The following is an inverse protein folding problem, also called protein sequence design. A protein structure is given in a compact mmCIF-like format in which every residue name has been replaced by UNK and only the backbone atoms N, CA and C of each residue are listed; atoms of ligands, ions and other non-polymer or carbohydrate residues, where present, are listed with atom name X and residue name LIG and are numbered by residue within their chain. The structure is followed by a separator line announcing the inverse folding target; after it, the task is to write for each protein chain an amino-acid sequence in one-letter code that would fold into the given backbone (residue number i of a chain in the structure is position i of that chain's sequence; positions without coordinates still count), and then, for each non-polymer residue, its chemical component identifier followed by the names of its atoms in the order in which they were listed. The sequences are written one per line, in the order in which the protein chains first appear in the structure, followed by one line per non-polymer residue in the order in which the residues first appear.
data_IF_340084068878
#
_entry.id   IF_340084068878
#
_cell.length_a   1.000
_cell.length_b   1.000
_cell.length_c   1.000
_cell.angle_alpha   90.00
_cell.angle_beta   90.00
_cell.angle_gamma   90.00
#
_symmetry.space_group_name_H-M   'P 1'
#
loop_
_entity.id
_entity.type
_entity.pdbx_description
1 polymer ?
#
# COMPACT_ATOMS: atom_id res chain seq x y z
N UNK A 1 13.86 8.93 19.18
CA UNK A 1 12.56 8.12 20.01
C UNK A 1 12.30 7.07 19.93
N UNK A 2 11.62 7.19 18.14
CA UNK A 2 10.93 6.19 17.71
C UNK A 2 11.40 5.23 16.76
N UNK A 3 13.29 5.02 16.76
CA UNK A 3 14.07 4.57 16.50
C UNK A 3 14.15 3.30 17.26
N UNK A 4 14.24 3.79 18.45
CA UNK A 4 14.72 2.47 19.68
C UNK A 4 13.71 1.37 19.74
N UNK A 5 11.76 2.28 19.42
CA UNK A 5 11.31 1.69 19.53
C UNK A 5 10.38 0.69 18.59
N UNK A 6 11.04 1.00 17.20
CA UNK A 6 11.40 0.68 16.01
C UNK A 6 11.84 -0.98 16.16
N UNK A 7 13.13 -0.91 16.72
CA UNK A 7 14.70 -1.69 17.00
C UNK A 7 13.84 -2.98 17.85
N UNK A 8 13.26 -2.29 18.84
CA UNK A 8 12.61 -3.23 19.71
C UNK A 8 11.67 -4.38 19.12
N UNK A 9 10.27 -3.51 18.48
CA UNK A 9 9.35 -4.23 17.70
C UNK A 9 9.79 -5.06 16.58
N UNK A 10 11.14 -5.08 16.09
CA UNK A 10 11.76 -5.75 14.92
C UNK A 10 12.13 -6.82 15.57
N UNK A 11 12.95 -7.07 17.11
CA UNK A 11 13.79 -7.74 17.22
C UNK A 11 12.71 -8.90 18.38
N UNK A 12 11.77 -8.54 18.50
CA UNK A 12 10.51 -8.88 19.42
C UNK A 12 9.93 -10.07 17.72
N UNK A 13 9.66 -9.33 16.22
CA UNK A 13 9.44 -10.32 15.79
C UNK A 13 9.66 -11.43 15.04
N UNK A 14 11.23 -11.56 14.56
CA UNK A 14 12.67 -11.94 14.76
C UNK A 14 12.48 -13.10 15.31
N UNK A 15 11.68 -13.20 17.11
CA UNK A 15 11.73 -14.01 17.37
C UNK A 15 10.46 -14.67 17.77
N UNK A 16 9.56 -14.13 16.90
CA UNK A 16 8.38 -14.64 16.57
C UNK A 16 7.48 -14.20 18.13
N UNK A 17 7.65 -13.48 18.50
CA UNK A 17 7.15 -12.78 19.63
C UNK A 17 5.80 -11.61 18.78
N UNK A 18 4.77 -11.70 18.50
CA UNK A 18 3.99 -10.66 17.71
C UNK A 18 2.77 -10.45 18.33
N UNK A 19 2.49 -11.34 19.28
CA UNK A 19 1.41 -11.11 20.11
C UNK A 19 1.67 -10.58 21.48
N UNK A 20 2.10 -9.79 22.58
CA UNK A 20 2.08 -9.20 23.52
C UNK A 20 2.01 -7.93 23.94
N UNK A 21 1.14 -7.33 25.34
CA UNK A 21 1.03 -6.48 25.86
C UNK A 21 1.88 -5.80 25.55
N UNK A 22 2.97 -6.08 25.73
CA UNK A 22 4.21 -5.02 25.13
C UNK A 22 4.10 -4.35 23.50
N UNK A 23 3.76 -5.17 22.87
CA UNK A 23 4.34 -4.73 21.25
C UNK A 23 2.30 -4.22 20.76
N UNK A 24 1.71 -4.54 21.13
CA UNK A 24 -0.06 -3.44 21.43
C UNK A 24 0.38 -1.96 21.26
N UNK A 25 1.22 -2.18 22.84
CA UNK A 25 1.08 -0.82 22.84
C UNK A 25 2.34 -0.05 22.30
N UNK A 26 3.71 -0.67 21.62
CA UNK A 26 4.61 0.05 20.88
C UNK A 26 3.76 0.35 19.69
N UNK A 27 3.30 -0.71 18.93
CA UNK A 27 2.32 -0.03 17.72
C UNK A 27 1.18 0.80 18.06
N UNK A 28 0.48 0.84 19.00
CA UNK A 28 -0.52 2.16 19.83
C UNK A 28 0.84 3.11 19.49
N UNK A 29 1.52 3.13 19.97
CA UNK A 29 2.51 4.55 19.72
C UNK A 29 3.14 5.01 18.77
N UNK A 30 3.70 3.90 17.69
CA UNK A 30 4.32 3.89 16.41
C UNK A 30 3.28 4.18 15.47
N UNK A 31 2.19 3.64 15.65
CA UNK A 31 1.17 4.16 14.76
C UNK A 31 1.19 3.24 13.21
N UNK A 32 0.43 3.19 12.43
CA UNK A 32 0.07 2.40 11.23
C UNK A 32 1.36 1.77 10.64
N UNK A 33 2.91 2.64 10.33
CA UNK A 33 3.55 2.01 9.94
C UNK A 33 4.21 0.55 10.80
N UNK A 34 4.39 0.89 12.16
CA UNK A 34 4.50 -0.21 13.40
C UNK A 34 3.27 -1.58 12.93
N UNK A 35 1.91 -1.37 12.53
CA UNK A 35 1.11 -2.25 12.63
C UNK A 35 1.40 -2.81 10.84
N UNK A 36 1.77 -2.00 10.01
CA UNK A 36 2.14 -2.72 9.12
C UNK A 36 3.37 -3.73 9.13
N UNK A 37 4.17 -3.40 9.60
CA UNK A 37 5.63 -4.17 9.66
C UNK A 37 5.45 -5.46 10.53
N UNK A 38 4.46 -5.44 11.29
CA UNK A 38 3.76 -6.77 11.93
C UNK A 38 2.99 -7.85 11.38
N UNK A 39 2.30 -6.96 10.27
CA UNK A 39 1.58 -7.60 9.39
C UNK A 39 2.58 -8.45 7.90
N UNK A 40 3.11 -7.50 7.70
CA UNK A 40 4.26 -8.48 7.18
C UNK A 40 4.93 -9.24 7.51
N UNK A 41 5.71 -9.10 8.78
CA UNK A 41 6.12 -10.59 9.45
C UNK A 41 5.41 -11.82 9.49
N UNK A 42 4.04 -11.43 9.97
CA UNK A 42 3.10 -12.76 9.60
C UNK A 42 2.83 -13.03 8.72
N UNK A 43 2.26 -12.76 7.77
CA UNK A 43 2.66 -12.77 6.09
C UNK A 43 3.90 -13.95 5.72
N UNK A 44 4.66 -13.44 6.08
CA UNK A 44 5.90 -14.53 6.17
C UNK A 44 5.94 -15.80 7.10
N UNK A 45 5.02 -15.50 8.17
CA UNK A 45 5.09 -16.68 9.10
C UNK A 45 3.38 -17.96 8.42
N UNK A 46 2.97 -17.13 7.68
CA UNK A 46 1.63 -17.41 6.73
C UNK A 46 0.48 -17.64 7.88
N UNK A 47 0.42 -16.98 8.76
CA UNK A 47 -1.02 -16.06 10.26
C UNK A 47 -1.59 -15.19 9.47
N UNK A 48 -2.28 -15.52 7.92
CA UNK A 48 -2.97 -14.25 6.80
C UNK A 48 -4.02 -13.60 7.87
N UNK A 49 -4.87 -13.99 8.36
CA UNK A 49 -5.80 -13.48 9.39
C UNK A 49 -5.25 -12.61 10.39
N UNK A 50 -4.63 -12.81 10.53
CA UNK A 50 -3.54 -11.75 11.84
C UNK A 50 -2.16 -10.45 10.72
N UNK A 51 -2.73 -11.02 10.13
CA UNK A 51 -1.54 -9.79 9.23
C UNK A 51 -2.88 -9.54 8.38
N UNK A 52 -4.00 -9.58 7.86
CA UNK A 52 -4.71 -8.76 7.41
C UNK A 52 -5.81 -8.05 8.27
N UNK A 53 -5.73 -8.45 9.95
CA UNK A 53 -5.97 -7.88 10.72
C UNK A 53 -5.24 -6.35 10.74
N UNK A 54 -3.89 -6.47 10.95
CA UNK A 54 -3.21 -5.73 11.30
C UNK A 54 -3.01 -4.47 9.67
N UNK A 55 -3.14 -5.12 8.19
CA UNK A 55 -3.31 -4.19 7.24
C UNK A 55 -4.30 -3.32 8.02
N UNK A 56 -5.82 -3.71 7.93
CA UNK A 56 -6.76 -2.78 8.35
C UNK A 56 -6.73 -2.42 9.14
N UNK A 57 -5.85 -2.38 10.53
CA UNK A 57 -6.17 -1.29 11.53
C UNK A 57 -5.03 -0.30 10.95
N UNK A 58 -3.93 -0.07 9.92
CA UNK A 58 -3.23 0.27 9.54
C UNK A 58 -4.09 1.29 8.61
N UNK A 59 -4.80 0.70 8.04
CA UNK A 59 -5.72 1.80 6.93
C UNK A 59 -6.80 2.59 7.25
N UNK A 60 -7.73 1.89 8.43
CA UNK A 60 -8.13 2.73 8.93
C UNK A 60 -7.64 3.94 9.73
N UNK A 61 -6.92 3.77 9.99
CA UNK A 61 -6.45 5.63 10.58
C UNK A 61 -6.49 6.68 9.62
N UNK A 62 -6.69 7.51 10.10
CA UNK A 62 -6.89 8.90 9.10
C UNK A 62 -4.94 9.50 9.06
N UNK A 63 -5.13 10.30 7.38
CA UNK A 63 -4.15 10.78 7.17
C UNK A 63 -2.92 10.05 7.05
N UNK A 64 -3.03 8.67 6.94
CA UNK A 64 -2.29 7.94 6.38
C UNK A 64 -1.20 8.02 5.58
N UNK A 65 0.50 7.64 5.89
CA UNK A 65 1.19 8.01 4.12
C UNK A 65 0.71 6.76 3.63
N UNK A 66 0.92 7.31 2.15
CA UNK A 66 1.01 6.56 1.21
C UNK A 66 1.94 5.47 0.70
N UNK A 67 3.20 5.77 1.25
CA UNK A 67 3.72 4.51 1.92
C UNK A 67 2.72 2.84 2.11
N UNK A 68 2.27 3.48 3.66
CA UNK A 68 1.95 2.34 4.42
C UNK A 68 0.28 2.20 3.25
N UNK A 69 -0.08 2.33 2.73
CA UNK A 69 -1.42 2.48 1.71
C UNK A 69 -0.83 1.41 0.65
N UNK A 70 0.45 1.57 0.11
CA UNK A 70 0.91 0.78 -0.44
C UNK A 70 1.28 -0.79 -0.29
N UNK A 71 2.27 -0.27 0.55
CA UNK A 71 2.55 -2.07 1.47
C UNK A 71 1.07 -2.60 1.99
N UNK A 72 0.48 -2.18 2.58
CA UNK A 72 -1.16 -2.36 3.34
C UNK A 72 -1.95 -2.92 2.03
N UNK A 73 -1.75 -2.50 1.04
CA UNK A 73 -2.45 -3.16 0.18
C UNK A 73 -2.07 -3.86 -0.72
N UNK A 74 -0.73 -4.21 -1.19
CA UNK A 74 -0.33 -5.33 -1.83
C UNK A 74 0.10 -6.72 -0.44
N UNK A 75 -0.43 -6.30 0.73
CA UNK A 75 0.01 -7.16 1.69
C UNK A 75 -1.66 -8.07 2.11
N UNK A 76 -2.74 -6.92 1.80
CA UNK A 76 -3.80 -7.93 1.44
C UNK A 76 -4.01 -8.50 0.51
N UNK A 77 -3.59 -8.08 -0.71
CA UNK A 77 -3.41 -8.94 -1.56
C UNK A 77 -2.93 -10.47 -1.47
N UNK A 78 -2.08 -10.88 -0.67
CA UNK A 78 -1.14 -11.71 0.29
C UNK A 78 -2.47 -12.67 1.17
N UNK A 79 -3.05 -11.66 1.73
CA UNK A 79 -3.91 -12.22 2.77
C UNK A 79 -5.71 -12.30 2.04
N UNK A 80 -5.79 -12.06 0.33
CA UNK A 80 -7.02 -12.84 -0.17
C UNK A 80 -8.01 -11.48 0.21
N UNK A 81 -7.69 -10.33 0.62
CA UNK A 81 -8.59 -9.47 0.69
C UNK A 81 -8.61 -8.46 -0.50
N UNK A 82 -8.44 -8.60 -1.45
CA UNK A 82 -8.41 -8.54 -2.86
C UNK A 82 -9.24 -6.79 -3.30
N UNK A 83 -9.97 -6.85 -2.72
CA UNK A 83 -11.26 -5.47 -2.99
C UNK A 83 -10.15 -3.98 -2.09
N UNK A 84 -10.09 -4.29 -0.96
CA UNK A 84 -9.16 -3.86 0.39
C UNK A 84 -8.10 -3.57 -0.12
N UNK A 85 -7.04 -4.33 -0.54
CA UNK A 85 -6.03 -4.09 -1.71
C UNK A 85 -5.99 -3.34 -2.62
N UNK A 86 -6.93 -2.93 -3.48
CA UNK A 86 -6.86 -2.47 -4.34
C UNK A 86 -7.65 -1.02 -4.43
N UNK A 87 -8.50 -0.84 -2.81
CA UNK A 87 -9.16 0.52 -2.84
C UNK A 87 -7.81 1.24 -2.46
N UNK A 88 -6.94 0.38 -0.94
CA UNK A 88 -5.46 0.90 -0.55
C UNK A 88 -4.50 1.08 -1.62
N UNK A 89 -4.37 0.27 -2.38
CA UNK A 89 -3.38 0.99 -3.85
C UNK A 89 -3.54 2.12 -4.43
N UNK A 90 -5.30 2.17 -4.88
CA UNK A 90 -5.84 3.33 -5.41
C UNK A 90 -5.80 4.31 -4.55
N UNK A 91 -5.81 4.56 -3.40
CA UNK A 91 -5.07 5.79 -2.43
C UNK A 91 -4.08 6.31 -2.43
N UNK A 92 -2.95 5.18 -2.21
CA UNK A 92 -1.83 5.17 -2.40
C UNK A 92 -1.24 6.03 -3.87
N UNK A 93 -1.80 5.37 -5.18
CA UNK A 93 -1.79 6.06 -6.65
C UNK A 93 -2.27 7.37 -6.43
N UNK A 94 -3.57 8.09 -5.81
CA UNK A 94 -3.81 9.32 -6.10
C UNK A 94 -3.12 10.32 -5.40
N UNK A 95 -2.61 10.33 -3.88
CA UNK A 95 -1.82 11.12 -2.94
C UNK A 95 -0.51 10.85 -2.82
N UNK A 96 0.44 9.95 -3.06
CA UNK A 96 1.41 9.59 -2.71
C UNK A 96 2.45 10.46 -3.41
N UNK A 97 3.90 10.43 -3.17
CA UNK A 97 4.79 11.42 -3.75
C UNK A 97 5.07 10.11 -5.32
N UNK A 98 5.79 10.77 -6.68
CA UNK A 98 5.60 10.38 -7.34
C UNK A 98 6.04 9.07 -7.60
N UNK A 99 7.55 8.33 -6.90
CA UNK A 99 7.91 7.05 -7.23
C UNK A 99 6.42 5.94 -6.77
N UNK A 100 5.74 6.67 -5.30
CA UNK A 100 5.23 5.72 -4.11
C UNK A 100 4.01 5.64 -5.22
N UNK A 101 3.60 6.31 -5.83
CA UNK A 101 2.04 6.82 -6.52
C UNK A 101 2.46 5.65 -8.00
N UNK A 102 3.46 5.92 -8.88
CA UNK A 102 3.80 5.18 -10.11
C UNK A 102 3.67 3.99 -9.78
N UNK A 103 4.40 3.31 -8.66
CA UNK A 103 4.25 2.10 -7.78
C UNK A 103 2.93 1.24 -7.73
N UNK A 104 2.20 2.26 -6.89
CA UNK A 104 0.73 2.07 -6.46
C UNK A 104 -0.25 1.62 -7.66
N UNK A 105 -0.03 2.20 -8.98
CA UNK A 105 -0.45 2.40 -10.60
C UNK A 105 -0.17 1.31 -10.90
N UNK A 106 1.30 0.58 -10.90
CA UNK A 106 1.96 -0.08 -11.89
C UNK A 106 0.86 -1.60 -11.03
N UNK A 107 1.31 -1.96 -9.87
CA UNK A 107 0.81 -2.91 -8.77
C UNK A 107 -0.92 -2.89 -9.03
N UNK A 108 -1.81 -1.82 -8.74
CA UNK A 108 -3.11 -1.91 -8.66
C UNK A 108 -3.42 -2.50 -10.03
N UNK A 109 -2.85 -1.99 -11.46
CA UNK A 109 -3.21 -2.60 -12.67
C UNK A 109 -3.07 -4.16 -13.06
N UNK A 110 -1.64 -4.54 -12.89
CA UNK A 110 -1.41 -5.48 -12.82
C UNK A 110 -2.31 -7.12 -11.79
N UNK A 111 -2.77 -6.55 -10.99
CA UNK A 111 -3.42 -7.33 -9.92
C UNK A 111 -4.80 -7.08 -10.21
N UNK A 112 -4.76 -6.16 -10.37
CA UNK A 112 -6.39 -6.16 -11.02
C UNK A 112 -6.53 -7.13 -12.51
N UNK A 113 -5.74 -6.78 -13.41
CA UNK A 113 -5.22 -7.42 -14.71
C UNK A 113 -5.81 -9.25 -14.73
N UNK A 114 -4.61 -9.69 -13.34
CA UNK A 114 -4.74 -10.95 -12.71
C UNK A 114 -5.88 -11.46 -12.64
N UNK A 115 -6.76 -10.54 -12.27
CA UNK A 115 -8.10 -11.47 -11.47
C UNK A 115 -9.19 -10.88 -12.75
N UNK A 116 -8.97 -10.59 -14.07
CA UNK A 116 -10.23 -10.07 -15.07
C UNK A 116 -10.94 -9.16 -14.62
N UNK A 117 -10.32 -8.45 -13.24
CA UNK A 117 -11.00 -6.90 -13.05
C UNK A 117 -10.79 -5.76 -14.00
N UNK A 118 -11.34 -5.76 -15.40
CA UNK A 118 -10.83 -4.85 -16.38
C UNK A 118 -11.52 -3.44 -16.22
N UNK A 119 -12.27 -2.78 -15.62
CA UNK A 119 -12.71 -2.00 -14.98
C UNK A 119 -11.81 -1.13 -14.12
N UNK A 120 -11.61 -1.84 -13.03
CA UNK A 120 -10.22 -1.37 -11.76
C UNK A 120 -9.13 -1.56 -12.51
N UNK A 121 -8.52 -2.45 -13.27
CA UNK A 121 -7.02 -2.47 -14.13
C UNK A 121 -6.99 -1.18 -14.89
N UNK A 122 -8.41 -0.38 -15.79
CA UNK A 122 -8.29 0.46 -16.32
C UNK A 122 -8.16 1.98 -15.52
N UNK A 123 -9.10 1.62 -14.19
CA UNK A 123 -8.70 3.20 -13.39
C UNK A 123 -7.53 3.20 -12.49
N UNK A 124 -6.66 2.27 -13.02
CA UNK A 124 -5.16 2.77 -12.40
C UNK A 124 -4.36 2.83 -13.98
N UNK A 125 -4.39 2.35 -14.70
CA UNK A 125 -4.21 3.30 -16.40
C UNK A 125 -3.85 4.44 -17.07
N UNK A 126 -5.41 4.93 -16.41
CA UNK A 126 -6.10 6.21 -16.64
C UNK A 126 -5.24 7.00 -15.39
N UNK A 127 -3.83 7.84 -15.96
CA UNK A 127 -3.03 8.69 -14.91
C UNK A 127 -3.86 9.70 -14.19
N UNK A 128 -3.87 10.27 -13.48
CA UNK A 128 -4.71 11.55 -12.68
C UNK A 128 -4.96 12.31 -13.77
N UNK A 129 -6.46 12.54 -13.70
CA UNK A 129 -6.90 13.49 -14.99
C UNK A 129 -6.27 14.52 -15.49
N UNK A 130 -5.23 15.50 -14.32
CA UNK A 130 -4.26 15.90 -14.91
C UNK A 130 -3.17 15.51 -15.63
N UNK A 131 -2.85 13.86 -15.50
CA UNK A 131 -1.53 12.99 -15.91
C UNK A 131 -2.67 13.08 -17.64
N UNK A 132 -3.72 12.80 -17.49
CA UNK A 132 -4.28 12.76 -18.81
C UNK A 132 -4.25 13.88 -19.65
N UNK A 133 -5.03 15.47 -18.75
CA UNK A 133 -4.37 16.24 -19.51
C UNK A 133 -3.27 17.11 -20.21
N UNK A 134 -2.33 16.68 -19.45
CA UNK A 134 -0.81 16.71 -19.60
C UNK A 134 -0.13 15.88 -20.76
N UNK A 135 -0.85 14.58 -20.78
CA UNK A 135 -0.38 13.69 -22.12
C UNK A 135 -0.87 13.95 -23.67
N UNK A 136 -2.29 14.44 -22.91
CA UNK A 136 -2.89 14.85 -24.34
C UNK A 136 -2.73 16.04 -24.69
N UNK A 137 -1.65 17.02 -23.97
CA UNK A 137 -1.26 17.90 -24.52
C UNK A 137 -0.01 17.67 -25.24
N UNK A 138 1.15 16.84 -24.41
CA UNK A 138 2.54 16.85 -25.32
C UNK A 138 2.13 15.84 -26.37
N UNK A 139 1.18 14.95 -26.41
CA UNK A 139 0.95 14.54 -27.77
C UNK A 139 0.12 15.11 -28.55
N UNK A 140 -0.86 16.61 -28.41
CA UNK A 140 -0.85 17.66 -29.26
C UNK A 140 0.44 18.42 -29.84
N UNK A 141 1.34 18.46 -29.03
CA UNK A 141 2.51 19.38 -29.12
C UNK A 141 3.57 18.50 -30.19
N UNK A 142 3.65 17.08 -30.13
CA UNK A 142 4.37 16.71 -30.29
C UNK A 142 3.71 16.19 -32.39
N UNK A 143 2.35 16.33 -32.19
CA UNK A 143 1.71 16.47 -33.46
C UNK A 143 1.88 17.85 -34.11
N UNK A 144 1.73 18.54 -34.05
CA UNK A 144 2.17 20.33 -34.28
C UNK A 144 3.55 20.05 -34.92
N UNK A 145 4.19 19.20 -33.90
CA UNK A 145 5.77 19.84 -33.99
C UNK A 145 6.59 19.29 -35.26
N UNK A 146 5.74 17.72 -35.60
CA UNK A 146 6.24 17.59 -37.07
C UNK A 146 7.80 16.55 -36.79
N UNK A 147 7.87 15.85 -38.25
CA UNK A 147 9.62 15.36 -37.95
C UNK A 147 10.12 16.55 -38.62
#
# INVERSE_FOLDING_TARGET
MSELLYRRLLAAFNEDRFFSTENDELIGQLGAPAAVLRGCALVRRRAWASAAADFSAALARPGVAAIVELVAGFGLFACRRYHEGLEALARAAAHGKPGVAAQARRLGHELASRLAWHEEARSFSAGSPADRAALCERLADAIDQGP
#
